data_IF_423945339568
#
_entry.id   IF_423945339568
#
_cell.length_a   1.000
_cell.length_b   1.000
_cell.length_c   1.000
_cell.angle_alpha   90.00
_cell.angle_beta   90.00
_cell.angle_gamma   90.00
#
_symmetry.space_group_name_H-M   'P 1'
#
loop_
_entity.id
_entity.type
_entity.pdbx_description
1 polymer ?
#
# COMPACT_ATOMS: atom_id res chain seq x y z
N UNK A 1 74.38 30.79 -28.91
CA UNK A 1 73.42 29.55 -29.25
C UNK A 1 72.41 29.83 -27.68
N UNK A 2 71.04 29.19 -28.14
CA UNK A 2 69.79 29.81 -27.18
C UNK A 2 70.11 29.32 -26.01
N UNK A 3 69.41 29.81 -25.26
CA UNK A 3 67.67 29.05 -24.35
C UNK A 3 67.49 30.24 -22.97
N UNK A 4 66.56 30.51 -23.53
CA UNK A 4 65.74 31.26 -22.41
C UNK A 4 65.07 30.09 -21.73
N UNK A 5 64.45 29.74 -20.16
CA UNK A 5 63.00 29.74 -19.56
C UNK A 5 63.01 29.99 -18.33
N UNK A 6 62.22 30.96 -18.14
CA UNK A 6 61.33 31.42 -16.70
C UNK A 6 60.57 30.00 -16.94
N UNK A 7 59.89 29.38 -16.27
CA UNK A 7 58.97 29.28 -15.79
C UNK A 7 58.23 28.40 -14.20
N UNK A 8 57.64 29.12 -13.45
CA UNK A 8 56.62 28.34 -12.60
C UNK A 8 56.77 27.04 -12.70
N UNK A 9 56.99 26.41 -11.28
CA UNK A 9 56.34 25.32 -10.48
C UNK A 9 54.64 25.35 -11.16
N UNK A 10 54.17 24.12 -11.85
CA UNK A 10 52.87 24.38 -12.27
C UNK A 10 52.28 23.52 -11.40
N UNK A 11 51.58 23.62 -9.84
CA UNK A 11 50.86 22.68 -9.15
C UNK A 11 50.26 21.73 -10.57
N UNK A 12 50.33 20.20 -10.55
CA UNK A 12 49.54 19.46 -10.70
C UNK A 12 48.03 20.01 -11.18
N UNK A 13 47.58 20.77 -12.41
CA UNK A 13 45.83 20.51 -12.22
C UNK A 13 45.71 19.26 -12.10
N UNK A 14 44.88 19.08 -10.96
CA UNK A 14 43.82 18.35 -10.40
C UNK A 14 43.08 17.87 -11.26
N UNK A 15 42.97 16.47 -12.54
CA UNK A 15 42.16 15.91 -13.26
C UNK A 15 40.84 16.25 -12.72
N UNK A 16 40.04 17.07 -11.65
CA UNK A 16 38.63 16.98 -11.30
C UNK A 16 38.08 17.46 -12.46
N UNK A 17 38.29 17.57 -13.81
CA UNK A 17 37.36 17.49 -14.90
C UNK A 17 37.23 15.92 -15.41
N UNK A 18 37.92 15.14 -15.28
CA UNK A 18 37.48 13.49 -15.54
C UNK A 18 36.81 12.82 -14.26
N UNK A 19 37.09 13.01 -13.30
CA UNK A 19 36.53 12.43 -12.15
C UNK A 19 34.83 13.38 -11.80
N UNK A 20 34.95 14.84 -12.52
CA UNK A 20 33.20 14.94 -12.17
C UNK A 20 32.89 14.38 -13.24
N UNK A 21 33.13 14.10 -14.50
CA UNK A 21 32.54 13.44 -15.68
C UNK A 21 31.90 11.84 -15.36
N UNK A 22 33.12 11.47 -14.74
CA UNK A 22 33.14 9.82 -13.85
C UNK A 22 32.25 10.14 -13.10
N UNK A 23 31.66 10.62 -11.95
CA UNK A 23 30.88 10.91 -11.28
C UNK A 23 29.34 11.18 -11.93
N UNK A 24 29.53 11.90 -12.55
CA UNK A 24 28.17 12.55 -13.49
C UNK A 24 27.91 11.02 -14.33
N UNK A 25 28.67 10.38 -15.02
CA UNK A 25 28.01 9.09 -15.75
C UNK A 25 27.64 7.66 -14.80
N UNK A 26 28.43 8.09 -13.91
CA UNK A 26 28.01 6.72 -11.86
C UNK A 26 26.58 7.74 -11.75
N UNK A 27 26.42 8.89 -11.80
CA UNK A 27 25.24 8.91 -11.21
C UNK A 27 24.06 9.30 -12.17
N UNK A 28 24.37 9.13 -13.35
CA UNK A 28 23.04 8.73 -14.12
C UNK A 28 23.19 7.05 -14.96
N UNK A 29 23.87 6.35 -14.48
CA UNK A 29 23.67 4.99 -14.75
C UNK A 29 22.13 4.08 -14.62
N UNK A 30 22.27 3.11 -15.61
CA UNK A 30 20.87 2.43 -15.55
C UNK A 30 20.62 1.84 -14.46
N UNK A 31 22.09 1.28 -13.88
CA UNK A 31 22.06 0.47 -13.02
C UNK A 31 21.27 1.22 -11.60
N UNK A 32 21.33 2.37 -11.51
CA UNK A 32 21.31 3.24 -10.28
C UNK A 32 19.75 3.48 -10.60
N UNK A 33 19.15 3.67 -11.24
CA UNK A 33 17.72 3.62 -12.07
C UNK A 33 16.97 2.58 -11.38
N UNK A 34 17.76 1.55 -12.07
CA UNK A 34 17.48 -0.38 -11.67
C UNK A 34 16.72 -0.10 -10.70
N UNK A 35 18.17 0.44 -9.49
CA UNK A 35 18.18 -0.05 -7.77
C UNK A 35 17.08 0.76 -7.33
N UNK A 36 16.70 2.02 -8.00
CA UNK A 36 16.15 3.30 -7.24
C UNK A 36 14.40 2.98 -7.68
N UNK A 37 14.24 2.17 -8.91
CA UNK A 37 13.19 1.74 -9.02
C UNK A 37 12.99 0.21 -8.50
N UNK A 38 13.30 -0.68 -7.87
CA UNK A 38 13.50 -2.11 -7.21
C UNK A 38 13.01 -1.38 -5.61
N UNK A 39 13.93 -0.26 -5.17
CA UNK A 39 13.44 0.36 -3.88
C UNK A 39 11.98 1.14 -3.71
N UNK A 40 11.65 1.92 -4.72
CA UNK A 40 10.47 2.24 -4.84
C UNK A 40 9.25 0.83 -5.02
N UNK A 41 9.49 0.44 -5.59
CA UNK A 41 8.49 -1.11 -5.86
C UNK A 41 8.44 -1.70 -4.89
N UNK A 42 9.74 -2.16 -3.76
CA UNK A 42 9.73 -2.86 -2.39
C UNK A 42 8.28 -1.75 -1.69
N UNK A 43 8.66 -0.64 -0.96
CA UNK A 43 8.26 -0.25 -0.46
C UNK A 43 6.72 0.00 -0.70
N UNK A 44 5.98 0.87 -2.36
CA UNK A 44 4.60 0.58 -2.60
C UNK A 44 3.92 -1.16 -2.42
N UNK A 45 5.11 -2.04 -2.63
CA UNK A 45 4.00 -3.07 -2.26
C UNK A 45 4.07 -3.91 -1.26
N UNK A 46 4.91 -3.22 0.08
CA UNK A 46 4.96 -3.84 1.38
C UNK A 46 3.42 -2.78 1.91
N UNK A 47 3.60 -1.75 1.62
CA UNK A 47 2.49 -0.65 1.94
C UNK A 47 0.83 -0.79 1.37
N UNK A 48 1.19 -1.65 -0.03
CA UNK A 48 -0.31 -2.13 -0.73
C UNK A 48 -0.80 -3.14 -0.16
N UNK A 49 0.11 -4.24 0.37
CA UNK A 49 -0.01 -5.05 1.19
C UNK A 49 -0.52 -4.78 2.61
N UNK A 50 -0.06 -3.72 3.34
CA UNK A 50 -0.44 -3.65 4.82
C UNK A 50 -1.90 -2.82 4.29
N UNK A 51 -2.21 -2.02 3.43
CA UNK A 51 -3.28 -1.20 2.96
C UNK A 51 -4.82 -2.21 2.92
N UNK A 52 -3.87 -3.28 2.09
CA UNK A 52 -5.12 -4.48 1.49
C UNK A 52 -5.19 -5.27 2.82
N UNK A 53 -4.72 -5.40 4.01
CA UNK A 53 -4.58 -6.22 5.06
C UNK A 53 -5.61 -5.40 6.01
N UNK A 54 -5.58 -3.99 6.02
CA UNK A 54 -6.54 -3.12 7.01
C UNK A 54 -7.69 -2.84 6.22
N UNK A 55 -7.98 -2.81 4.74
CA UNK A 55 -9.41 -2.66 4.03
C UNK A 55 -9.66 -4.25 4.74
N UNK A 56 -8.93 -5.36 4.36
CA UNK A 56 -10.17 -6.41 4.92
C UNK A 56 -10.52 -6.59 6.41
N UNK A 57 -10.08 -6.62 6.92
CA UNK A 57 -10.46 -5.98 8.57
C UNK A 57 -11.68 -5.49 8.52
N UNK A 58 -12.08 -4.34 7.80
CA UNK A 58 -13.18 -3.86 7.64
C UNK A 58 -14.46 -4.45 6.73
N UNK A 59 -13.84 -5.37 5.92
CA UNK A 59 -14.65 -6.18 4.97
C UNK A 59 -15.44 -7.18 6.06
N UNK A 60 -14.40 -7.45 6.94
CA UNK A 60 -15.27 -8.58 8.31
C UNK A 60 -16.12 -7.75 9.52
N UNK A 61 -15.65 -6.86 9.33
CA UNK A 61 -16.46 -5.81 10.47
C UNK A 61 -18.20 -5.65 9.65
N UNK A 62 -17.89 -5.44 8.08
CA UNK A 62 -19.09 -5.28 7.47
C UNK A 62 -19.86 -6.68 7.18
N UNK A 63 -18.97 -7.61 7.24
CA UNK A 63 -19.48 -8.90 7.16
C UNK A 63 -20.20 -9.54 8.08
N UNK A 64 -19.66 -9.11 9.25
CA UNK A 64 -20.62 -9.35 10.46
C UNK A 64 -21.65 -8.70 10.61
N UNK A 65 -21.48 -7.42 10.71
CA UNK A 65 -23.12 -6.01 10.49
C UNK A 65 -24.30 -6.93 9.94
N UNK A 66 -23.76 -7.11 8.30
CA UNK A 66 -24.94 -8.26 7.55
C UNK A 66 -25.24 -9.46 7.90
N UNK A 67 -24.44 -10.16 8.66
CA UNK A 67 -24.73 -11.27 8.78
C UNK A 67 -25.79 -11.44 10.24
N UNK A 68 -25.22 -10.12 11.34
CA UNK A 68 -26.41 -9.92 12.26
C UNK A 68 -27.91 -9.66 11.73
N UNK A 69 -27.62 -8.79 10.69
CA UNK A 69 -28.99 -8.44 10.09
C UNK A 69 -29.68 -9.32 9.44
N UNK A 70 -29.12 -10.32 9.18
CA UNK A 70 -29.75 -11.53 8.20
C UNK A 70 -30.57 -12.43 10.03
N UNK A 71 -29.37 -12.30 10.87
CA UNK A 71 -29.14 -13.94 12.10
C UNK A 71 -30.89 -12.88 12.75
N UNK A 72 -30.85 -11.24 13.43
CA UNK A 72 -31.93 -10.56 13.84
C UNK A 72 -33.52 -11.01 13.20
N UNK A 73 -33.45 -10.93 11.82
CA UNK A 73 -34.55 -10.83 10.96
C UNK A 73 -35.05 -9.58 10.44
N UNK A 74 -33.66 -8.56 10.63
CA UNK A 74 -33.76 -7.02 9.88
C UNK A 74 -34.32 -6.84 8.49
N UNK A 75 -33.24 -7.80 7.57
CA UNK A 75 -33.83 -8.39 6.31
C UNK A 75 -35.15 -8.34 5.88
N UNK A 76 -35.98 -9.06 6.21
CA UNK A 76 -37.38 -9.40 6.49
C UNK A 76 -37.78 -8.10 6.77
N UNK A 77 -38.05 -7.50 7.97
CA UNK A 77 -38.44 -6.37 8.33
C UNK A 77 -38.05 -4.59 7.29
N UNK A 78 -36.93 -4.92 6.53
CA UNK A 78 -37.05 -3.68 5.89
C UNK A 78 -37.53 -3.94 4.73
N UNK A 79 -37.75 -4.94 4.17
CA UNK A 79 -38.64 -5.40 2.91
C UNK A 79 -39.84 -5.25 3.22
N UNK A 80 -40.74 -5.50 4.33
CA UNK A 80 -41.75 -5.24 4.66
C UNK A 80 -42.17 -3.50 4.68
N UNK A 81 -41.23 -3.09 4.87
CA UNK A 81 -40.78 -1.33 4.68
C UNK A 81 -40.61 -1.07 3.55
N UNK A 82 -40.61 -2.09 2.35
CA UNK A 82 -40.69 -1.26 0.74
C UNK A 82 -39.12 -1.45 0.14
N UNK A 83 -38.13 -2.03 1.26
CA UNK A 83 -36.68 -1.29 0.94
C UNK A 83 -36.54 -2.32 -0.22
N UNK A 84 -36.26 -2.68 -0.80
CA UNK A 84 -35.50 -3.45 -2.22
C UNK A 84 -34.42 -4.01 -2.10
N UNK A 85 -33.88 -5.36 -2.21
CA UNK A 85 -32.90 -6.14 -1.97
C UNK A 85 -31.47 -5.46 -2.26
N UNK A 86 -31.48 -4.64 -3.90
CA UNK A 86 -30.30 -3.50 -4.56
C UNK A 86 -30.30 -2.36 -3.66
N UNK A 87 -31.56 -1.96 -2.99
CA UNK A 87 -30.98 -0.64 -2.02
C UNK A 87 -30.13 -0.95 -0.76
N UNK A 88 -30.55 -2.10 -0.38
CA UNK A 88 -29.60 -2.69 1.18
C UNK A 88 -28.32 -2.97 0.56
N UNK A 89 -28.06 -3.14 -0.11
CA UNK A 89 -26.32 -3.58 -0.91
C UNK A 89 -26.11 -2.63 -1.00
N UNK A 90 -26.51 -1.57 -1.87
CA UNK A 90 -26.37 -0.21 -2.25
C UNK A 90 -25.61 0.64 -1.36
N UNK A 91 -26.67 0.55 0.09
CA UNK A 91 -26.32 1.05 1.79
C UNK A 91 -25.20 0.97 1.98
N UNK A 92 -24.67 -0.95 1.78
CA UNK A 92 -23.64 -0.86 2.67
C UNK A 92 -22.44 -1.09 1.56
N UNK A 93 -22.53 -0.84 0.53
CA UNK A 93 -21.39 -1.02 -0.28
C UNK A 93 -20.99 0.65 -0.11
N UNK A 94 -22.04 1.84 -0.07
CA UNK A 94 -21.90 3.19 -0.16
C UNK A 94 -20.90 3.34 1.51
N UNK A 95 -21.27 2.93 2.68
CA UNK A 95 -20.93 2.67 4.04
C UNK A 95 -19.41 2.45 3.55
N UNK A 96 -19.68 1.19 3.33
CA UNK A 96 -17.88 0.44 2.79
C UNK A 96 -17.06 1.36 2.28
N UNK A 97 -17.20 2.14 1.20
CA UNK A 97 -16.65 2.87 0.53
C UNK A 97 -16.04 4.18 1.01
N UNK A 98 -17.08 4.45 2.02
CA UNK A 98 -16.51 5.92 3.07
C UNK A 98 -15.47 5.66 3.93
N UNK A 99 -15.56 4.65 4.68
CA UNK A 99 -14.63 3.61 5.37
C UNK A 99 -12.90 3.49 4.96
N UNK A 100 -12.91 2.87 3.77
CA UNK A 100 -12.02 3.01 2.45
C UNK A 100 -11.35 3.86 2.13
N UNK A 101 -11.88 4.91 2.22
CA UNK A 101 -11.31 6.10 1.40
C UNK A 101 -11.05 6.82 2.67
N UNK A 102 -11.62 7.25 3.85
CA UNK A 102 -10.92 7.35 5.07
C UNK A 102 -9.70 6.31 5.20
N UNK A 103 -9.26 5.40 5.42
CA UNK A 103 -8.64 4.36 5.55
C UNK A 103 -7.27 4.76 4.61
N UNK A 104 -7.66 4.37 3.45
CA UNK A 104 -6.47 4.49 2.50
C UNK A 104 -6.35 5.97 2.57
N UNK A 105 -6.80 6.91 2.86
CA UNK A 105 -6.26 8.48 2.75
C UNK A 105 -5.63 8.76 4.29
N UNK A 106 -6.02 8.00 5.64
CA UNK A 106 -4.81 8.17 6.29
C UNK A 106 -3.43 7.06 6.60
N UNK A 107 -3.92 6.11 5.77
CA UNK A 107 -2.33 5.37 5.45
C UNK A 107 -1.53 6.08 4.17
N UNK A 108 -2.29 6.45 3.43
CA UNK A 108 -1.57 7.31 2.52
C UNK A 108 -0.51 8.65 2.78
N UNK A 109 -1.30 9.74 3.92
CA UNK A 109 -0.70 10.78 4.99
C UNK A 109 0.31 10.00 5.84
N UNK A 110 -0.13 8.27 6.74
CA UNK A 110 1.25 8.74 7.62
C UNK A 110 2.02 8.32 6.71
N UNK A 111 1.85 7.53 5.71
CA UNK A 111 3.20 7.26 4.75
C UNK A 111 4.21 8.73 4.67
N UNK A 112 3.05 9.29 3.76
CA UNK A 112 3.63 11.14 3.61
C UNK A 112 4.51 11.88 4.72
N UNK A 113 4.42 11.37 6.04
CA UNK A 113 4.83 11.82 7.06
C UNK A 113 6.09 10.94 7.53
N UNK A 114 5.82 9.89 7.89
CA UNK A 114 7.02 8.73 8.17
C UNK A 114 7.71 8.11 7.45
N UNK A 115 7.40 8.50 6.00
CA UNK A 115 7.96 7.47 5.26
C UNK A 115 9.09 8.04 4.65
N UNK A 116 9.66 9.15 5.11
CA UNK A 116 10.55 9.91 4.75
C UNK A 116 12.09 9.29 5.17
N UNK A 117 12.49 8.07 6.17
CA UNK A 117 13.43 7.43 6.73
C UNK A 117 13.25 6.22 6.10
N UNK A 118 12.47 5.75 5.43
CA UNK A 118 12.22 4.07 4.62
C UNK A 118 12.99 3.87 3.87
N UNK A 119 13.40 5.00 2.68
CA UNK A 119 14.31 4.83 1.41
C UNK A 119 14.82 6.20 1.27
N UNK A 120 16.20 6.35 0.60
CA UNK A 120 17.15 7.22 0.08
C UNK A 120 15.96 7.85 -0.70
N UNK A 121 15.11 7.29 -1.37
CA UNK A 121 14.64 7.59 -2.75
C UNK A 121 13.23 8.28 -2.20
N UNK A 122 12.80 9.25 -2.97
CA UNK A 122 11.44 10.14 -2.34
C UNK A 122 10.84 9.52 -3.18
N UNK A 123 9.28 8.86 -3.37
CA UNK A 123 7.96 8.85 -3.80
C UNK A 123 7.37 9.64 -3.99
N UNK A 124 7.24 9.93 -5.59
CA UNK A 124 6.28 11.16 -6.11
C UNK A 124 4.88 11.23 -6.07
N UNK A 125 3.94 12.36 -5.98
CA UNK A 125 2.63 12.60 -6.08
C UNK A 125 2.18 11.04 -6.89
N UNK A 126 2.44 11.02 -8.18
CA UNK A 126 2.16 10.05 -8.99
C UNK A 126 2.25 8.65 -8.31
N UNK A 127 2.90 8.84 -7.58
CA UNK A 127 2.98 7.02 -6.89
C UNK A 127 2.27 6.79 -5.93
N UNK A 128 2.42 7.72 -4.76
CA UNK A 128 0.71 8.22 -3.87
C UNK A 128 -0.48 7.74 -4.76
N UNK A 129 -1.02 8.63 -5.80
CA UNK A 129 -2.14 8.49 -6.33
C UNK A 129 -2.30 7.15 -7.23
N UNK A 130 -1.25 6.35 -7.32
CA UNK A 130 -1.16 5.50 -7.88
C UNK A 130 -1.29 3.84 -7.00
N UNK A 131 -1.18 4.30 -5.54
CA UNK A 131 -0.98 3.35 -4.44
C UNK A 131 -2.50 3.79 -3.82
N UNK A 132 -3.04 4.66 -4.16
CA UNK A 132 -4.56 5.43 -3.57
C UNK A 132 -5.57 4.59 -4.50
N UNK A 133 -5.32 4.45 -5.39
CA UNK A 133 -6.27 3.82 -6.79
C UNK A 133 -6.21 2.25 -6.93
N UNK A 134 -5.27 1.98 -6.53
CA UNK A 134 -4.78 0.36 -6.74
C UNK A 134 -5.54 -0.10 -5.53
N UNK A 135 -5.44 0.52 -4.15
CA UNK A 135 -6.16 -0.13 -2.82
C UNK A 135 -7.81 0.35 -2.85
N UNK A 136 -7.89 1.72 -3.42
CA UNK A 136 -9.55 1.71 -4.11
C UNK A 136 -10.49 0.33 -4.56
N UNK A 137 -9.21 -0.15 -5.89
CA UNK A 137 -9.56 -1.57 -6.80
C UNK A 137 -9.93 -2.80 -5.61
N UNK A 138 -8.77 -2.58 -5.17
CA UNK A 138 -8.02 -4.34 -4.44
C UNK A 138 -9.86 -3.85 -3.05
N UNK A 139 -10.30 -2.93 -2.82
CA UNK A 139 -10.76 -3.03 -1.48
C UNK A 139 -12.53 -3.67 -2.29
N UNK A 140 -12.71 -3.17 -3.47
CA UNK A 140 -14.07 -3.71 -4.43
C UNK A 140 -13.74 -4.88 -4.78
N UNK A 141 -12.56 -6.16 -4.38
CA UNK A 141 -12.99 -7.06 -4.93
C UNK A 141 -12.77 -7.81 -3.47
N UNK A 142 -11.96 -7.26 -2.94
CA UNK A 142 -12.75 -7.79 -1.03
C UNK A 142 -13.36 -7.85 -0.59
N UNK A 143 -14.81 -6.82 -0.90
CA UNK A 143 -16.31 -6.33 -0.56
C UNK A 143 -17.06 -7.27 -1.37
N UNK A 144 -16.70 -7.43 -2.59
CA UNK A 144 -17.07 -8.57 -3.68
C UNK A 144 -17.03 -10.40 -2.71
N UNK A 145 -15.80 -10.36 -2.28
CA UNK A 145 -15.71 -11.76 -1.21
C UNK A 145 -16.20 -11.53 -0.21
N UNK A 146 -16.65 -10.58 0.71
CA UNK A 146 -17.24 -10.61 1.89
C UNK A 146 -18.56 -10.61 1.91
N UNK A 147 -19.20 -10.05 0.55
CA UNK A 147 -20.73 -10.57 0.27
C UNK A 147 -20.88 -12.31 0.34
N UNK A 148 -19.85 -12.78 -0.89
CA UNK A 148 -19.99 -14.11 -1.20
C UNK A 148 -19.94 -14.99 0.21
N UNK A 149 -18.79 -14.97 0.92
CA UNK A 149 -18.88 -15.02 2.47
C UNK A 149 -20.21 -14.94 2.95
N UNK A 150 -20.79 -14.12 3.03
CA UNK A 150 -21.54 -13.62 4.06
C UNK A 150 -23.12 -14.23 4.04
N UNK A 151 -23.27 -14.61 2.37
CA UNK A 151 -24.58 -14.68 1.30
C UNK A 151 -24.26 -16.83 2.18
N UNK A 152 -23.10 -17.17 2.61
CA UNK A 152 -23.20 -18.07 3.17
C UNK A 152 -23.26 -18.72 4.22
N UNK A 153 -22.84 -17.59 4.99
CA UNK A 153 -23.00 -17.37 6.80
C UNK A 153 -24.51 -17.39 6.89
N UNK A 154 -24.87 -18.22 7.79
CA UNK A 154 -25.84 -18.60 8.40
C UNK A 154 -26.12 -17.75 9.80
N UNK A 155 -25.00 -17.47 10.49
CA UNK A 155 -24.69 -16.88 11.66
C UNK A 155 -23.22 -15.80 11.76
N UNK A 156 -23.40 -14.83 12.38
CA UNK A 156 -22.08 -13.88 12.98
C UNK A 156 -21.05 -14.84 12.96
N UNK A 157 -21.35 -15.63 13.88
CA UNK A 157 -20.21 -16.36 14.84
C UNK A 157 -19.41 -16.93 14.07
N UNK A 158 -20.25 -18.04 12.80
CA UNK A 158 -19.58 -18.87 11.80
C UNK A 158 -19.15 -18.18 10.91
N UNK A 159 -19.02 -16.70 10.70
CA UNK A 159 -18.28 -15.92 9.84
C UNK A 159 -17.02 -14.78 10.29
N UNK A 160 -17.17 -14.37 11.50
CA UNK A 160 -16.22 -13.43 12.05
C UNK A 160 -15.09 -14.93 12.84
N UNK A 161 -15.21 -15.67 13.47
CA UNK A 161 -14.31 -16.62 13.67
C UNK A 161 -13.08 -17.19 13.03
N UNK A 162 -13.64 -17.62 11.80
CA UNK A 162 -12.64 -17.75 10.71
C UNK A 162 -11.70 -17.10 9.82
N UNK A 163 -12.76 -16.04 10.11
CA UNK A 163 -12.34 -14.62 9.07
C UNK A 163 -11.37 -13.81 9.85
N UNK A 164 -11.41 -13.87 11.44
CA UNK A 164 -10.60 -13.65 12.05
C UNK A 164 -9.29 -13.83 12.62
N UNK A 165 -9.01 -15.11 12.54
CA UNK A 165 -8.12 -16.09 12.31
C UNK A 165 -7.07 -16.40 11.22
N UNK A 166 -8.08 -16.42 10.50
CA UNK A 166 -7.10 -16.16 8.99
C UNK A 166 -6.34 -14.45 8.55
N UNK A 167 -7.24 -13.76 9.43
CA UNK A 167 -6.65 -12.19 9.34
C UNK A 167 -5.52 -12.75 10.37
N UNK A 168 -5.44 -13.20 11.14
CA UNK A 168 -4.68 -12.52 12.47
C UNK A 168 -3.38 -13.56 11.70
N UNK A 169 -3.62 -14.90 11.04
CA UNK A 169 -2.21 -15.29 10.62
C UNK A 169 -1.69 -14.57 9.55
N UNK A 170 -2.79 -13.87 8.51
CA UNK A 170 -1.82 -13.30 7.47
C UNK A 170 -1.31 -12.10 8.09
N UNK A 171 -1.84 -11.62 9.11
CA UNK A 171 -0.58 -9.70 9.84
C UNK A 171 0.38 -10.66 9.81
N UNK A 172 0.52 -11.65 11.05
CA UNK A 172 1.12 -12.49 11.21
C UNK A 172 3.06 -12.71 10.33
N UNK A 173 2.36 -13.43 9.12
CA UNK A 173 3.04 -13.59 8.00
C UNK A 173 3.61 -12.13 7.10
N UNK A 174 2.74 -11.26 6.88
CA UNK A 174 3.26 -10.20 6.75
C UNK A 174 4.15 -9.41 7.28
N UNK A 175 4.01 -9.30 8.62
CA UNK A 175 5.04 -8.91 9.78
C UNK A 175 6.56 -9.92 9.63
N UNK A 176 6.37 -11.32 9.56
CA UNK A 176 6.98 -11.65 9.42
C UNK A 176 8.38 -11.73 8.25
N UNK A 177 7.55 -11.41 6.68
CA UNK A 177 8.33 -11.44 5.79
C UNK A 177 8.80 -10.36 5.35
N UNK A 178 8.19 -9.25 6.48
CA UNK A 178 8.84 -7.63 6.15
C UNK A 178 10.01 -7.73 7.24
N UNK A 179 10.23 -8.53 8.82
CA UNK A 179 10.95 -8.92 9.41
C UNK A 179 12.17 -9.37 8.46
N UNK A 180 12.19 -10.71 7.80
CA UNK A 180 12.98 -11.03 7.03
C UNK A 180 13.75 -10.49 6.02
N UNK A 181 12.99 -9.45 5.17
CA UNK A 181 13.75 -8.74 4.53
C UNK A 181 14.45 -7.67 4.76
N UNK A 182 13.89 -6.87 5.72
CA UNK A 182 14.83 -6.32 6.67
C UNK A 182 15.65 -6.41 7.45
N UNK A 183 15.95 -7.64 7.44
CA UNK A 183 17.39 -8.36 8.19
C UNK A 183 18.57 -9.16 6.93
N UNK A 184 17.81 -9.03 5.61
CA UNK A 184 18.80 -9.31 4.57
C UNK A 184 19.00 -8.09 3.45
N UNK A 185 18.84 -7.20 3.90
CA UNK A 185 19.75 -5.53 3.47
C UNK A 185 20.15 -5.25 4.47
#
# INVERSE_FOLDING_TARGET
EHAKTNDSKSLPELEIHVAALRRDIYAESPQRWSMEKIGKLFIITVMSAHQYLATACLVICFASIMSQDKESGFRPLMALMGMRRVSYLLAHLIIYQVGVVFLAAFGTFIHYIMGSELTDEKLTASDYFSMFNSNLLASWHQFGLGLIFCSFARSTRTVMFPLLALFATLVIGQLVLVNQVLEDV
#
